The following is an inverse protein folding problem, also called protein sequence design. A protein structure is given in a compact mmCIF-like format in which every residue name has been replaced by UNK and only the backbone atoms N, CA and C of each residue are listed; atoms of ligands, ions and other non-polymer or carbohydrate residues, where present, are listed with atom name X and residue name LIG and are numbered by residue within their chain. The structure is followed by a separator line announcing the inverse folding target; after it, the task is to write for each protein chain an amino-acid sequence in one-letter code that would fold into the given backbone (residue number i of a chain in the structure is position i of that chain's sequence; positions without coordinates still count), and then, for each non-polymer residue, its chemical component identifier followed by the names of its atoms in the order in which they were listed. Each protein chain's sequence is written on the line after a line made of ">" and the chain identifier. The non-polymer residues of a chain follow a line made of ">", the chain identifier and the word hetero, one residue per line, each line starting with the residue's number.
data_IF_919816793513
#
_entry.id   IF_919816793513
#
_cell.length_a   1.000
_cell.length_b   1.000
_cell.length_c   1.000
_cell.angle_alpha   90.00
_cell.angle_beta   90.00
_cell.angle_gamma   90.00
#
_symmetry.space_group_name_H-M   'P 1'
#
loop_
_entity.id
_entity.type
_entity.pdbx_description
1 polymer ?
#
# COMPACT_ATOMS: atom_id res chain seq x y z
N UNK A 1 9.19 -4.16 7.41
CA UNK A 1 9.88 -2.92 7.15
C UNK A 1 8.65 -2.71 5.38
N UNK A 2 8.61 -0.81 5.00
CA UNK A 2 8.01 -0.82 3.84
C UNK A 2 8.88 0.14 3.01
N UNK A 3 9.14 -0.19 1.49
CA UNK A 3 10.05 0.47 0.95
C UNK A 3 9.64 0.90 0.01
N UNK A 4 9.88 2.23 -0.89
CA UNK A 4 9.57 2.47 -2.06
C UNK A 4 10.41 2.52 -2.92
N UNK A 5 10.53 2.14 -4.21
CA UNK A 5 11.36 2.53 -5.72
C UNK A 5 11.49 3.59 -5.78
N UNK A 6 13.09 3.92 -6.09
CA UNK A 6 13.39 4.78 -6.92
C UNK A 6 11.38 5.75 -7.60
N UNK A 7 11.33 5.14 -8.76
CA UNK A 7 10.65 5.74 -9.38
C UNK A 7 9.09 6.80 -8.31
N UNK A 8 8.92 5.20 -7.59
CA UNK A 8 7.72 5.54 -6.29
C UNK A 8 7.99 6.68 -5.62
N UNK A 9 9.42 7.10 -5.48
CA UNK A 9 9.56 7.98 -4.71
C UNK A 9 9.84 9.69 -5.11
N UNK A 10 10.05 9.47 -6.22
CA UNK A 10 9.99 10.25 -7.49
C UNK A 10 8.82 11.27 -7.25
N UNK A 11 7.90 10.33 -7.96
CA UNK A 11 6.56 10.42 -7.70
C UNK A 11 5.95 10.99 -6.17
N UNK A 12 6.01 10.77 -5.52
CA UNK A 12 5.48 11.11 -4.29
C UNK A 12 6.30 12.26 -3.97
N UNK A 13 7.35 12.62 -4.36
CA UNK A 13 7.69 13.98 -4.25
C UNK A 13 6.91 15.07 -4.99
N UNK A 14 6.79 14.43 -6.31
CA UNK A 14 6.43 15.50 -7.46
C UNK A 14 5.01 15.39 -7.01
N UNK A 15 3.81 14.69 -7.14
CA UNK A 15 2.44 14.98 -6.08
C UNK A 15 2.66 15.43 -4.88
N UNK A 16 3.39 15.63 -3.86
CA UNK A 16 3.26 16.29 -2.86
C UNK A 16 3.53 17.97 -2.78
N UNK A 17 4.72 18.15 -3.64
CA UNK A 17 5.01 19.27 -4.23
C UNK A 17 3.39 20.45 -5.41
N UNK A 18 3.13 19.05 -5.93
CA UNK A 18 2.41 20.22 -6.79
C UNK A 18 0.72 20.31 -5.98
N UNK A 19 0.82 19.75 -4.59
CA UNK A 19 -0.40 19.66 -3.86
C UNK A 19 0.14 20.94 -2.87
N UNK A 20 1.06 21.35 -2.99
CA UNK A 20 1.93 22.27 -2.29
C UNK A 20 2.23 22.41 -0.57
N UNK A 21 1.87 20.76 -0.53
CA UNK A 21 2.22 20.12 1.03
C UNK A 21 3.71 19.50 1.28
N UNK A 22 4.01 20.30 2.27
CA UNK A 22 5.13 19.77 2.37
C UNK A 22 5.37 18.15 2.91
N UNK A 23 6.47 17.79 2.42
CA UNK A 23 6.42 16.48 2.79
C UNK A 23 6.87 16.01 4.42
N UNK A 24 7.29 17.09 5.06
CA UNK A 24 7.45 17.34 6.57
C UNK A 24 6.23 17.87 7.42
N UNK A 25 4.87 17.86 6.96
CA UNK A 25 3.59 17.58 7.31
C UNK A 25 3.13 16.97 6.76
N UNK A 26 2.82 16.32 6.47
CA UNK A 26 2.17 14.69 5.10
C UNK A 26 3.12 13.50 4.52
N UNK A 27 2.32 12.61 4.82
CA UNK A 27 2.87 11.32 4.61
C UNK A 27 2.02 10.96 3.46
N UNK A 28 2.72 9.81 2.55
CA UNK A 28 1.90 8.76 2.01
C UNK A 28 1.34 7.85 2.80
N UNK A 29 0.02 7.56 3.21
CA UNK A 29 -1.33 6.63 3.53
C UNK A 29 -0.98 5.55 2.87
N UNK A 30 -0.57 4.13 3.24
CA UNK A 30 -0.94 3.00 2.57
C UNK A 30 -2.05 1.62 3.40
N UNK A 31 -2.46 1.91 3.04
CA UNK A 31 -3.97 1.01 3.68
C UNK A 31 -4.48 0.10 2.74
N UNK A 32 -5.48 -1.05 2.52
CA UNK A 32 -6.13 -1.57 2.31
C UNK A 32 -7.66 -1.80 2.69
N UNK A 33 -8.21 -1.25 0.91
CA UNK A 33 -9.89 -1.52 0.58
C UNK A 33 -10.26 -2.90 -0.11
N UNK A 34 -11.41 -2.89 0.66
CA UNK A 34 -12.12 -4.54 -0.03
C UNK A 34 -12.09 -3.89 -2.07
N UNK A 35 -11.63 -4.93 -2.51
CA UNK A 35 -12.08 -4.57 -4.31
C UNK A 35 -12.95 -5.19 -4.59
N UNK A 36 -14.14 -4.97 -4.81
CA UNK A 36 -15.06 -5.41 -5.89
C UNK A 36 -15.10 -6.92 -5.48
N UNK A 37 -15.75 -8.13 -7.03
CA UNK A 37 -16.46 -9.56 -6.33
C UNK A 37 -15.10 -10.73 -5.94
N UNK A 38 -13.71 -10.07 -6.33
CA UNK A 38 -12.76 -10.57 -5.93
C UNK A 38 -11.13 -10.67 -5.42
N UNK A 39 -11.08 -9.13 -4.52
CA UNK A 39 -10.62 -9.39 -3.49
C UNK A 39 -9.98 -7.86 -2.90
N UNK A 40 -8.86 -7.86 -2.16
CA UNK A 40 -8.17 -6.71 -1.54
C UNK A 40 -7.57 -5.90 -2.57
N UNK A 41 -7.56 -4.22 -2.58
CA UNK A 41 -6.83 -3.74 -3.25
C UNK A 41 -6.02 -2.80 -2.63
N UNK A 42 -4.97 -2.05 -2.57
CA UNK A 42 -4.00 -1.11 -1.86
C UNK A 42 -4.58 0.19 -2.08
N UNK A 43 -4.90 0.83 -1.55
CA UNK A 43 -5.62 2.25 -1.09
C UNK A 43 -4.27 3.09 -0.52
N UNK A 44 -3.82 4.31 -1.64
CA UNK A 44 -2.60 4.83 -1.30
C UNK A 44 -3.39 5.96 -1.30
N UNK A 45 -3.15 7.13 -0.41
CA UNK A 45 -3.57 8.54 0.10
C UNK A 45 -2.62 9.44 0.68
N UNK A 46 -2.56 10.68 0.34
CA UNK A 46 -1.91 11.91 1.09
C UNK A 46 -2.36 12.36 2.42
N UNK A 47 -2.08 12.05 3.37
CA UNK A 47 -2.49 12.37 4.83
C UNK A 47 -1.37 13.05 5.75
N UNK A 48 -2.23 12.76 6.70
CA UNK A 48 -0.90 13.69 7.87
C UNK A 48 -1.04 12.24 8.81
N UNK A 49 0.21 12.60 9.47
CA UNK A 49 0.03 11.11 10.78
C UNK A 49 -1.17 11.35 11.63
N UNK A 50 -1.68 10.36 11.93
CA UNK A 50 -2.63 10.26 12.86
C UNK A 50 -2.59 9.56 14.00
N UNK A 51 -3.39 9.71 15.11
CA UNK A 51 -3.16 8.74 16.25
C UNK A 51 -3.15 7.34 16.07
N UNK A 52 -2.48 6.61 16.23
CA UNK A 52 -2.16 4.83 16.52
C UNK A 52 -1.96 4.86 14.84
N UNK A 53 -1.26 5.34 14.00
CA UNK A 53 -0.37 5.17 12.86
C UNK A 53 0.62 4.36 13.16
N UNK A 54 1.08 3.60 12.26
CA UNK A 54 2.81 3.56 12.01
C UNK A 54 3.10 4.19 11.00
N UNK A 55 4.25 4.80 11.10
CA UNK A 55 4.77 5.91 10.45
C UNK A 55 6.47 5.01 9.92
N UNK A 56 6.90 4.89 9.01
CA UNK A 56 8.12 4.69 8.34
C UNK A 56 8.30 5.67 7.49
N UNK A 57 9.65 5.36 7.43
CA UNK A 57 11.00 6.53 6.54
C UNK A 57 11.47 6.10 5.56
N UNK A 58 11.17 6.24 4.44
CA UNK A 58 11.98 5.47 3.25
C UNK A 58 11.81 6.74 2.29
N UNK A 59 13.72 6.95 1.88
CA UNK A 59 14.05 7.90 0.95
C UNK A 59 13.17 9.48 0.97
N UNK A 60 13.36 9.66 2.45
CA UNK A 60 13.13 11.12 2.94
C UNK A 60 10.73 11.07 2.57
N UNK A 61 10.34 10.05 2.49
CA UNK A 61 9.18 9.92 2.82
C UNK A 61 8.45 9.43 3.84
N UNK A 62 7.66 9.76 4.60
CA UNK A 62 7.11 9.55 5.55
C UNK A 62 5.91 8.38 4.91
N UNK A 63 5.91 7.32 5.49
CA UNK A 63 4.71 6.43 5.12
C UNK A 63 4.04 6.06 6.08
N UNK A 64 2.51 6.22 6.21
CA UNK A 64 1.45 6.23 7.31
C UNK A 64 0.58 4.92 7.37
N UNK A 65 0.63 4.02 7.66
CA UNK A 65 -0.04 3.23 8.18
C UNK A 65 -1.19 2.64 9.34
N UNK A 66 -2.32 2.66 9.03
CA UNK A 66 -3.15 2.11 10.24
C UNK A 66 -2.83 0.77 10.47
N UNK A 67 -2.97 0.45 11.90
CA UNK A 67 -2.66 -0.80 12.27
C UNK A 67 -3.54 -1.86 11.65
N UNK A 68 -4.63 -1.66 11.54
CA UNK A 68 -5.45 -3.17 11.10
C UNK A 68 -4.49 -3.03 9.43
N UNK A 69 -3.74 -2.75 8.96
CA UNK A 69 -3.49 -2.62 7.79
C UNK A 69 -1.77 -3.22 7.72
N UNK A 70 -1.50 -3.16 8.91
CA UNK A 70 0.27 -3.26 9.12
C UNK A 70 0.41 -4.80 8.94
N UNK A 71 -0.04 -5.81 8.83
CA UNK A 71 0.11 -6.75 8.52
C UNK A 71 0.08 -7.33 7.16
N UNK A 72 -1.21 -6.52 6.19
CA UNK A 72 -0.69 -6.46 4.95
C UNK A 72 -0.03 -5.74 4.12
N UNK A 73 0.94 -4.56 4.44
CA UNK A 73 1.03 -3.68 3.96
C UNK A 73 3.05 -4.52 4.81
N UNK A 74 3.13 -4.97 5.39
CA UNK A 74 4.38 -5.26 6.19
C UNK A 74 5.27 -5.87 5.44
N UNK A 75 6.40 -5.66 4.91
CA UNK A 75 7.51 -5.91 3.77
C UNK A 75 7.44 -6.05 2.53
N UNK A 76 5.87 -4.89 2.43
CA UNK A 76 5.78 -4.37 0.89
C UNK A 76 7.05 -3.47 0.38
N UNK A 77 6.73 -3.28 -1.47
CA UNK A 77 7.28 -2.49 -2.22
C UNK A 77 6.22 -2.25 -2.58
N UNK A 78 6.56 -0.59 -2.65
CA UNK A 78 5.75 0.25 -3.33
C UNK A 78 6.60 0.90 -4.40
N UNK A 79 5.98 0.52 -5.68
CA UNK A 79 6.38 1.05 -7.38
C UNK A 79 5.39 1.88 -7.46
N UNK A 80 6.18 2.40 -8.51
CA UNK A 80 4.90 3.42 -9.73
C UNK A 80 4.84 2.96 -11.03
N UNK A 81 3.92 2.78 -11.58
CA UNK A 81 3.56 2.35 -12.89
C UNK A 81 2.80 3.53 -13.77
N UNK A 82 3.89 3.71 -14.75
CA UNK A 82 3.43 4.28 -15.72
C UNK A 82 3.02 3.80 -17.53
N UNK A 83 1.98 3.23 -17.24
CA UNK A 83 1.37 2.67 -18.62
C UNK A 83 0.56 3.28 -19.11
N UNK A 84 0.82 2.78 -20.93
CA UNK A 84 -0.30 3.05 -21.63
C UNK A 84 -2.45 3.43 -21.42
N UNK A 85 -1.94 2.01 -20.37
CA UNK A 85 -3.33 1.73 -19.66
C UNK A 85 -3.95 2.19 -18.37
N UNK A 86 -3.06 3.27 -18.02
CA UNK A 86 -3.35 3.93 -16.72
C UNK A 86 -1.84 3.87 -16.20
N UNK A 87 -1.85 5.00 -15.13
CA UNK A 87 -0.63 5.47 -13.81
C UNK A 87 -1.39 5.39 -12.97
N UNK A 88 -0.49 4.76 -11.97
CA UNK A 88 -0.84 4.27 -10.18
C UNK A 88 -0.08 3.90 -9.83
N UNK A 89 -0.11 4.07 -8.61
CA UNK A 89 0.91 2.96 -7.43
C UNK A 89 0.90 1.96 -7.11
N UNK A 90 2.10 0.63 -7.65
CA UNK A 90 1.50 -0.86 -7.79
C UNK A 90 2.51 -0.88 -5.84
N UNK A 91 1.31 -1.83 -5.32
CA UNK A 91 2.13 -2.47 -3.93
C UNK A 91 2.51 -3.89 -4.26
N UNK A 92 3.94 -4.47 -4.08
CA UNK A 92 4.34 -5.51 -4.38
C UNK A 92 4.48 -6.45 -3.02
N UNK A 93 3.55 -7.02 -2.25
CA UNK A 93 3.88 -7.86 -0.59
C UNK A 93 4.33 -9.24 -1.17
N UNK A 94 5.22 -9.71 -0.58
CA UNK A 94 5.64 -10.94 -0.63
C UNK A 94 5.18 -12.10 0.67
N UNK A 95 4.20 -11.22 1.26
CA UNK A 95 3.36 -12.26 2.31
C UNK A 95 1.87 -11.83 1.99
N UNK A 96 1.31 -11.35 0.84
CA UNK A 96 0.05 -11.53 0.43
C UNK A 96 0.45 -12.53 -1.07
N UNK A 97 0.04 -14.10 -0.52
CA UNK A 97 -0.40 -14.86 -1.57
C UNK A 97 -1.50 -14.73 -2.03
N UNK A 98 -2.20 -14.26 -3.17
CA UNK A 98 -2.81 -14.62 -4.27
C UNK A 98 -2.19 -15.09 -5.60
N UNK A 99 -1.96 -16.41 -5.51
CA UNK A 99 -2.62 -16.82 -6.62
C UNK A 99 -4.41 -16.96 -6.37
N UNK A 100 -4.79 -16.14 -7.30
CA UNK A 100 -6.14 -16.68 -7.98
C UNK A 100 -5.73 -16.60 -9.29
N UNK A 101 -5.65 -17.92 -10.36
CA UNK A 101 -5.39 -18.13 -11.49
C UNK A 101 -6.24 -17.27 -12.77
N UNK A 102 -7.16 -16.27 -12.46
CA UNK A 102 -7.27 -15.53 -13.37
C UNK A 102 -7.06 -13.99 -13.26
N UNK A 103 -6.39 -13.37 -12.51
CA UNK A 103 -6.10 -12.49 -12.64
C UNK A 103 -6.70 -10.85 -11.66
N UNK A 104 -7.04 -11.18 -11.35
CA UNK A 104 -8.11 -10.18 -10.32
C UNK A 104 -8.18 -10.03 -9.14
N UNK A 105 -7.76 -10.85 -8.28
CA UNK A 105 -7.83 -11.06 -6.87
C UNK A 105 -7.28 -11.56 -5.57
N UNK A 106 -6.94 -11.04 -4.67
CA UNK A 106 -6.26 -11.54 -3.28
C UNK A 106 -6.89 -11.73 -2.33
N UNK A 107 -6.66 -13.11 -1.78
CA UNK A 107 -6.88 -13.21 -0.23
C UNK A 107 -5.87 -13.27 0.66
N UNK A 108 -6.19 -13.46 1.61
CA UNK A 108 -5.19 -13.34 3.23
C UNK A 108 -5.14 -14.45 4.36
N UNK A 109 -3.83 -15.05 4.33
CA UNK A 109 -4.01 -16.79 5.10
C UNK A 109 -3.70 -16.10 6.60
N UNK A 110 -4.96 -16.62 7.04
CA UNK A 110 -4.77 -17.43 8.70
C UNK A 110 -6.72 -17.55 9.48
N UNK A 111 -6.94 -18.77 9.45
CA UNK A 111 -6.28 -19.89 10.31
C UNK A 111 -7.56 -20.97 10.17
N UNK A 112 -6.86 -22.21 10.47
CA UNK A 112 -8.16 -23.33 10.70
C UNK A 112 -9.60 -23.09 11.47
N UNK A 113 -10.59 -24.08 10.97
CA UNK A 113 -10.64 -24.66 12.18
C UNK A 113 -12.08 -25.84 11.64
N UNK A 114 -11.78 -26.61 11.83
CA UNK A 114 -12.55 -28.06 11.43
C UNK A 114 -13.91 -28.23 11.93
N UNK A 115 -14.83 -28.20 11.15
CA UNK A 115 -15.94 -29.31 11.48
C UNK A 115 -16.73 -29.87 10.47
N UNK A 116 -16.44 -31.63 10.54
CA UNK A 116 -17.13 -32.35 9.96
C UNK A 116 -18.80 -32.64 10.55
N UNK A 117 -19.94 -32.56 9.44
CA UNK A 117 -20.68 -33.98 9.80
C UNK A 117 -21.55 -33.86 8.57
#
# INVERSE_FOLDING_TARGET
>A
MITLTDKGAEKVHEFLASQGTAVETAGLRVGVRGGGCSGFQYALAFDQERDGDVVFEDRGIRLLVDKPSLPYVQGSVIDYVDEMQGAGFKVDNPNVVAACGCGSSFRVAEEEEVSAV
#
